data_IF_477912774927
#
_entry.id   IF_477912774927
#
_cell.length_a   1.000
_cell.length_b   1.000
_cell.length_c   1.000
_cell.angle_alpha   90.00
_cell.angle_beta   90.00
_cell.angle_gamma   90.00
#
_symmetry.space_group_name_H-M   'P 1'
#
loop_
_entity.id
_entity.type
_entity.pdbx_description
1 polymer ?
#
# COMPACT_ATOMS: atom_id res chain seq x y z
N UNK A 1 1.19 -15.57 19.73
CA UNK A 1 -0.25 -15.46 19.45
C UNK A 1 -0.06 -16.83 18.83
N UNK A 2 -1.13 -18.31 19.04
CA UNK A 2 -1.48 -19.60 19.43
C UNK A 2 -1.76 -20.20 18.20
N UNK A 3 -0.75 -20.93 17.40
CA UNK A 3 -0.82 -21.35 16.03
C UNK A 3 -2.22 -21.72 16.17
N UNK A 4 -3.43 -22.18 16.60
CA UNK A 4 -4.35 -22.55 16.12
C UNK A 4 -5.69 -21.05 15.76
N UNK A 5 -5.24 -20.62 16.61
CA UNK A 5 -6.08 -18.97 16.76
C UNK A 5 -6.09 -18.40 15.35
N UNK A 6 -4.56 -18.92 15.30
CA UNK A 6 -4.64 -18.25 13.50
C UNK A 6 -4.99 -18.72 11.99
N UNK A 7 -4.79 -20.48 12.52
CA UNK A 7 -5.51 -20.95 11.66
C UNK A 7 -6.98 -21.22 11.05
N UNK A 8 -7.64 -20.78 12.76
CA UNK A 8 -9.42 -20.42 12.58
C UNK A 8 -9.45 -19.02 12.32
N UNK A 9 -8.92 -17.69 12.43
CA UNK A 9 -9.46 -16.74 11.75
C UNK A 9 -9.17 -16.44 10.46
N UNK A 10 -8.02 -17.26 9.72
CA UNK A 10 -7.99 -17.42 8.38
C UNK A 10 -8.82 -17.76 7.69
N UNK A 11 -9.48 -19.19 8.13
CA UNK A 11 -10.55 -19.98 7.42
C UNK A 11 -11.86 -19.50 7.93
N UNK A 12 -11.96 -18.89 9.02
CA UNK A 12 -12.99 -17.94 9.00
C UNK A 12 -13.16 -16.60 7.70
N UNK A 13 -12.50 -16.17 7.92
CA UNK A 13 -11.99 -14.75 6.51
C UNK A 13 -12.46 -15.52 5.48
N UNK A 14 -11.82 -17.10 5.34
CA UNK A 14 -12.27 -17.69 3.57
C UNK A 14 -13.50 -17.80 3.58
N UNK A 15 -14.23 -18.96 4.76
CA UNK A 15 -15.56 -18.59 4.61
C UNK A 15 -16.38 -18.07 4.56
N UNK A 16 -15.92 -16.96 5.16
CA UNK A 16 -16.89 -15.51 5.28
C UNK A 16 -16.54 -14.71 4.01
N UNK A 17 -15.73 -14.72 3.04
CA UNK A 17 -15.62 -14.00 2.01
C UNK A 17 -16.15 -14.59 0.98
N UNK A 18 -16.51 -16.28 0.93
CA UNK A 18 -17.11 -17.05 -0.30
C UNK A 18 -18.59 -16.82 -0.61
N UNK A 19 -18.52 -17.23 -1.92
CA UNK A 19 -20.09 -16.25 -2.73
C UNK A 19 -21.17 -17.73 -1.79
N UNK A 20 -20.84 -18.93 -0.89
CA UNK A 20 -21.70 -19.15 0.08
C UNK A 20 -21.82 -18.45 1.01
N UNK A 21 -21.17 -17.97 1.53
CA UNK A 21 -21.68 -17.53 2.81
C UNK A 21 -22.70 -15.91 2.30
N UNK A 22 -22.39 -15.59 1.17
CA UNK A 22 -23.20 -14.37 0.80
C UNK A 22 -25.03 -14.97 0.39
N UNK A 23 -24.71 -16.12 -0.28
CA UNK A 23 -26.14 -16.93 -0.13
C UNK A 23 -27.02 -17.40 0.98
N UNK A 24 -26.17 -17.56 2.06
CA UNK A 24 -26.32 -18.10 3.77
C UNK A 24 -26.88 -17.15 4.06
N UNK A 25 -25.95 -16.03 4.16
CA UNK A 25 -26.60 -14.21 5.16
C UNK A 25 -27.74 -13.96 4.27
N UNK A 26 -28.43 -14.13 2.31
CA UNK A 26 -28.94 -13.48 2.12
C UNK A 26 -30.60 -14.87 2.45
N UNK A 27 -30.38 -16.38 2.65
CA UNK A 27 -31.28 -16.48 3.14
C UNK A 27 -31.68 -17.05 4.56
N UNK A 28 -30.82 -16.43 5.67
CA UNK A 28 -30.84 -15.73 7.03
C UNK A 28 -31.68 -14.25 7.10
N UNK A 29 -32.18 -13.12 6.32
CA UNK A 29 -32.17 -12.36 5.72
C UNK A 29 -33.77 -12.50 6.23
N UNK A 30 -33.79 -13.75 4.40
CA UNK A 30 -35.11 -13.55 4.25
C UNK A 30 -35.70 -14.66 5.04
N UNK A 31 -35.23 -15.47 5.97
CA UNK A 31 -35.40 -16.45 7.24
C UNK A 31 -36.27 -15.50 8.40
N UNK A 32 -35.23 -14.36 8.47
CA UNK A 32 -35.80 -13.27 9.90
C UNK A 32 -36.92 -12.19 9.09
N UNK A 33 -37.14 -11.88 7.80
CA UNK A 33 -38.05 -10.69 7.41
C UNK A 33 -39.68 -11.88 6.93
N UNK A 34 -39.52 -13.13 6.55
CA UNK A 34 -40.40 -14.24 7.18
C UNK A 34 -41.35 -14.57 8.17
N UNK A 35 -40.49 -14.36 9.18
CA UNK A 35 -40.81 -14.16 10.78
C UNK A 35 -41.27 -12.84 11.38
N UNK A 36 -41.28 -12.08 10.60
CA UNK A 36 -41.81 -10.41 10.93
C UNK A 36 -43.15 -10.12 10.98
N UNK A 37 -44.14 -10.83 10.44
CA UNK A 37 -45.19 -10.58 10.69
C UNK A 37 -46.12 -11.72 11.39
N UNK A 38 -45.72 -12.58 11.94
CA UNK A 38 -45.71 -13.47 12.85
C UNK A 38 -45.37 -12.77 14.46
N UNK A 39 -44.60 -11.87 14.96
CA UNK A 39 -44.34 -11.26 15.88
C UNK A 39 -44.91 -9.67 15.89
N UNK A 40 -45.18 -9.44 14.56
CA UNK A 40 -45.86 -8.18 14.71
C UNK A 40 -44.99 -7.20 14.43
N UNK A 41 -43.41 -7.51 13.91
CA UNK A 41 -42.74 -6.58 13.61
C UNK A 41 -42.39 -6.05 15.33
N UNK A 42 -42.39 -6.59 16.29
CA UNK A 42 -42.35 -6.39 17.74
C UNK A 42 -40.81 -6.31 18.05
N UNK A 43 -40.21 -5.41 18.83
CA UNK A 43 -39.02 -4.58 19.41
C UNK A 43 -37.79 -5.83 19.57
N UNK A 44 -38.35 -7.01 19.82
CA UNK A 44 -37.40 -8.22 20.53
C UNK A 44 -37.08 -8.57 18.71
N UNK A 45 -38.23 -8.56 17.55
CA UNK A 45 -37.81 -9.04 16.65
C UNK A 45 -36.69 -8.31 15.91
N UNK A 46 -36.83 -7.03 16.62
CA UNK A 46 -35.76 -5.79 15.43
C UNK A 46 -34.70 -6.03 16.25
N UNK A 47 -34.88 -6.36 18.02
CA UNK A 47 -33.70 -6.26 18.41
C UNK A 47 -32.21 -7.38 18.32
N UNK A 48 -32.98 -8.85 17.91
CA UNK A 48 -32.35 -9.81 17.43
C UNK A 48 -31.66 -9.67 16.35
N UNK A 49 -32.18 -9.20 15.24
CA UNK A 49 -31.24 -8.53 13.75
C UNK A 49 -29.88 -7.91 14.00
N UNK A 50 -30.51 -6.83 14.83
CA UNK A 50 -29.63 -5.51 15.53
C UNK A 50 -28.54 -5.75 15.75
N UNK A 51 -28.75 -6.92 17.20
CA UNK A 51 -27.73 -7.55 18.35
C UNK A 51 -26.72 -8.33 17.50
N UNK A 52 -27.69 -8.58 16.36
CA UNK A 52 -26.63 -10.22 15.86
C UNK A 52 -25.59 -9.68 14.68
N UNK A 53 -26.34 -8.31 14.27
CA UNK A 53 -25.49 -7.73 13.11
C UNK A 53 -24.42 -7.18 13.53
N UNK A 54 -24.94 -6.41 14.67
CA UNK A 54 -23.43 -5.97 15.06
C UNK A 54 -22.45 -6.37 16.21
N UNK A 55 -22.70 -7.67 16.40
CA UNK A 55 -21.46 -8.93 17.24
C UNK A 55 -20.65 -9.38 15.70
N UNK A 56 -21.45 -9.96 14.73
CA UNK A 56 -20.90 -10.15 13.36
C UNK A 56 -20.14 -8.99 12.82
N UNK A 57 -20.64 -7.72 12.79
CA UNK A 57 -19.86 -6.44 12.62
C UNK A 57 -18.15 -6.59 13.28
N UNK A 58 -18.30 -6.55 14.57
CA UNK A 58 -17.81 -6.34 15.26
C UNK A 58 -16.44 -7.35 15.62
N UNK A 59 -16.73 -8.61 15.21
CA UNK A 59 -16.19 -9.43 14.75
C UNK A 59 -15.37 -9.49 13.36
N UNK A 60 -16.08 -9.25 12.50
CA UNK A 60 -15.50 -8.89 11.19
C UNK A 60 -13.96 -8.10 10.93
N UNK A 61 -14.93 -6.71 11.80
CA UNK A 61 -13.74 -5.53 11.88
C UNK A 61 -12.69 -6.18 12.44
N UNK A 62 -12.65 -6.99 13.43
CA UNK A 62 -11.53 -7.79 14.00
C UNK A 62 -10.78 -8.33 12.95
N UNK A 63 -11.56 -9.55 12.56
CA UNK A 63 -10.81 -10.32 11.88
C UNK A 63 -10.00 -9.67 10.52
N UNK A 64 -10.56 -8.70 10.01
CA UNK A 64 -10.04 -7.29 8.98
C UNK A 64 -9.05 -7.03 9.57
N UNK A 65 -8.92 -6.47 10.45
CA UNK A 65 -7.40 -5.44 11.11
C UNK A 65 -6.74 -6.55 11.67
N UNK A 66 -7.12 -7.73 12.10
CA UNK A 66 -6.04 -8.77 12.27
C UNK A 66 -5.01 -9.44 10.88
N UNK A 67 -6.29 -9.88 9.59
CA UNK A 67 -5.29 -10.09 8.45
C UNK A 67 -4.43 -8.64 7.79
N UNK A 68 -5.38 -7.66 7.49
CA UNK A 68 -4.57 -6.30 7.48
C UNK A 68 -3.08 -5.55 8.07
N UNK A 69 -3.33 -6.41 9.32
CA UNK A 69 -1.68 -6.26 10.16
C UNK A 69 -1.16 -6.79 9.77
N UNK A 70 -1.52 -8.14 9.37
CA UNK A 70 0.04 -8.88 9.10
C UNK A 70 0.39 -8.96 6.80
N UNK A 71 -1.24 -8.60 6.58
CA UNK A 71 -0.18 -8.31 5.26
C UNK A 71 0.31 -7.25 5.40
N UNK A 72 0.14 -6.31 5.94
CA UNK A 72 1.15 -4.75 6.28
C UNK A 72 2.92 -5.15 6.15
N UNK A 73 2.88 -6.19 7.40
CA UNK A 73 4.15 -6.64 7.96
C UNK A 73 4.62 -7.38 7.08
N UNK A 74 3.92 -7.92 5.91
CA UNK A 74 4.55 -9.02 4.76
C UNK A 74 4.73 -7.91 3.93
N UNK A 75 4.45 -7.21 3.50
CA UNK A 75 4.74 -5.91 2.46
C UNK A 75 5.63 -5.11 2.99
N UNK A 76 5.83 -4.50 4.26
CA UNK A 76 7.26 -4.39 4.87
C UNK A 76 8.34 -5.46 4.54
N UNK A 77 8.24 -6.53 4.81
CA UNK A 77 9.46 -7.02 4.43
C UNK A 77 9.63 -8.00 3.02
N UNK A 78 8.52 -7.57 1.67
CA UNK A 78 8.82 -7.74 0.57
C UNK A 78 9.67 -6.63 -0.15
N UNK A 79 9.63 -4.92 0.40
CA UNK A 79 9.65 -4.11 -0.52
C UNK A 79 11.55 -3.97 0.59
N UNK A 80 11.89 -4.30 2.18
CA UNK A 80 13.14 -4.16 2.43
C UNK A 80 13.90 -5.18 1.20
N UNK A 81 13.27 -6.50 0.98
CA UNK A 81 14.14 -7.53 -0.03
C UNK A 81 14.12 -6.81 -1.14
N UNK A 82 13.27 -6.30 -1.70
CA UNK A 82 13.48 -5.47 -3.08
C UNK A 82 14.37 -4.17 -3.26
N UNK A 83 14.23 -3.61 -1.96
CA UNK A 83 15.45 -2.68 -1.42
C UNK A 83 16.82 -3.20 -1.59
N UNK A 84 16.82 -4.35 -0.69
CA UNK A 84 18.39 -5.37 -0.92
C UNK A 84 18.62 -5.69 -1.82
N UNK A 85 18.07 -6.11 -2.77
CA UNK A 85 18.04 -6.87 -4.12
C UNK A 85 18.49 -5.53 -5.45
N UNK A 86 17.86 -4.46 -5.08
CA UNK A 86 18.36 -2.94 -5.71
C UNK A 86 19.67 -2.79 -5.19
N UNK A 87 19.95 -2.23 -4.17
CA UNK A 87 21.01 -1.97 -3.29
C UNK A 87 22.34 -2.72 -3.09
N UNK A 88 22.08 -4.53 -3.57
CA UNK A 88 23.33 -5.14 -4.21
C UNK A 88 23.33 -4.63 -5.58
N UNK A 89 22.73 -3.69 -6.15
CA UNK A 89 23.62 -3.18 -7.72
C UNK A 89 23.51 -1.69 -7.03
N UNK A 90 23.83 -1.66 -5.81
CA UNK A 90 24.47 -0.17 -4.95
C UNK A 90 25.14 -0.13 -4.05
N UNK A 91 26.27 -0.61 -4.02
CA UNK A 91 26.83 -1.04 -3.08
C UNK A 91 26.76 -0.17 -1.48
N UNK A 92 25.93 1.08 -1.77
CA UNK A 92 26.37 2.46 -0.77
C UNK A 92 24.79 3.13 -0.24
N UNK A 93 24.03 2.69 -0.41
CA UNK A 93 22.72 3.16 0.25
C UNK A 93 21.96 2.34 1.46
N UNK A 94 22.31 1.16 1.89
CA UNK A 94 21.64 0.33 2.83
C UNK A 94 21.15 0.89 4.00
N UNK A 95 21.41 1.77 4.50
CA UNK A 95 20.89 2.15 6.17
C UNK A 95 20.75 4.01 6.39
N UNK A 96 20.29 4.12 5.02
CA UNK A 96 20.17 6.08 5.82
C UNK A 96 19.02 5.87 7.51
N UNK A 97 18.68 5.21 7.53
CA UNK A 97 17.99 5.51 8.56
C UNK A 97 18.70 5.06 10.16
N UNK A 98 19.30 4.33 10.03
CA UNK A 98 20.13 4.10 10.69
C UNK A 98 21.73 4.35 11.01
N UNK A 99 22.05 5.57 9.98
CA UNK A 99 23.21 6.44 9.68
C UNK A 99 23.66 6.96 10.88
N UNK A 100 24.15 7.45 11.23
CA UNK A 100 24.63 8.29 12.38
C UNK A 100 24.61 9.80 11.65
N UNK A 101 23.91 10.55 12.20
CA UNK A 101 23.70 12.16 11.28
C UNK A 101 24.71 12.61 10.72
N UNK A 102 26.22 12.36 11.19
CA UNK A 102 27.17 13.11 10.42
C UNK A 102 27.37 12.74 9.07
N UNK A 103 27.14 10.76 9.02
CA UNK A 103 27.66 10.53 7.67
C UNK A 103 26.60 10.47 6.59
N UNK A 104 25.20 10.49 7.54
CA UNK A 104 23.96 11.02 6.41
C UNK A 104 24.33 12.92 5.39
N UNK A 105 25.00 13.24 6.59
CA UNK A 105 25.30 14.79 6.16
C UNK A 105 26.41 14.67 4.99
N UNK A 106 27.06 14.06 5.26
CA UNK A 106 28.48 13.77 4.00
C UNK A 106 27.88 13.18 2.63
N UNK A 107 26.76 12.15 3.22
CA UNK A 107 26.64 11.44 1.80
C UNK A 107 25.97 12.77 0.89
N UNK A 108 24.71 13.82 1.68
CA UNK A 108 23.95 14.60 1.21
C UNK A 108 24.75 15.11 0.18
N UNK A 109 25.75 15.75 0.82
CA UNK A 109 26.74 16.86 0.37
C UNK A 109 27.06 16.41 -0.75
N UNK A 110 27.52 14.85 -0.99
CA UNK A 110 28.62 14.58 -1.86
C UNK A 110 27.31 14.08 -3.05
N UNK A 111 26.11 14.05 -2.47
CA UNK A 111 25.42 14.24 -3.94
C UNK A 111 24.71 15.59 -4.25
N UNK A 112 24.64 16.35 -3.52
CA UNK A 112 25.05 18.10 -3.72
C UNK A 112 25.38 18.55 -5.32
N UNK A 113 27.14 17.64 -4.70
CA UNK A 113 28.16 18.06 -5.60
C UNK A 113 27.97 17.71 -6.51
N UNK A 114 27.48 16.32 -6.66
CA UNK A 114 27.29 15.51 -7.64
C UNK A 114 26.06 16.28 -8.68
N UNK A 115 25.31 17.05 -8.18
CA UNK A 115 24.01 17.30 -9.12
C UNK A 115 24.75 18.70 -9.41
N UNK A 116 25.02 19.46 -8.73
CA UNK A 116 25.92 20.95 -8.93
C UNK A 116 26.84 20.60 -10.34
N UNK A 117 27.72 19.90 -10.25
CA UNK A 117 28.70 19.12 -11.56
C UNK A 117 27.96 18.78 -12.80
N UNK A 118 26.29 17.77 -12.17
CA UNK A 118 25.82 17.59 -13.77
C UNK A 118 25.55 18.72 -14.47
N UNK A 119 24.43 19.64 -13.59
CA UNK A 119 24.00 20.90 -13.90
C UNK A 119 24.42 21.96 -14.89
N UNK A 120 25.89 22.10 -14.00
CA UNK A 120 26.78 23.24 -14.48
C UNK A 120 27.02 22.18 -16.36
N UNK A 121 27.06 20.97 -16.27
CA UNK A 121 27.63 20.15 -17.92
C UNK A 121 26.40 20.42 -18.65
N UNK A 122 25.65 20.07 -17.90
CA UNK A 122 24.33 20.56 -19.05
C UNK A 122 24.00 21.76 -19.43
N UNK A 123 24.31 22.65 -18.48
CA UNK A 123 23.93 24.37 -19.13
C UNK A 123 25.37 24.51 -20.32
N UNK A 124 26.28 23.71 -19.95
CA UNK A 124 27.02 24.07 -21.02
C UNK A 124 27.36 24.13 -22.65
N UNK A 125 26.61 22.51 -22.29
CA UNK A 125 26.24 21.40 -23.86
C UNK A 125 24.93 22.06 -24.11
N UNK A 126 24.18 22.60 -23.77
CA UNK A 126 22.68 23.68 -24.09
C UNK A 126 22.93 25.08 -24.69
N UNK A 127 24.21 25.50 -24.09
CA UNK A 127 24.77 26.76 -24.46
C UNK A 127 25.60 26.36 -25.94
N UNK A 128 26.31 25.32 -26.16
CA UNK A 128 27.18 24.89 -27.11
C UNK A 128 26.00 24.75 -28.37
N UNK A 129 25.42 23.98 -27.84
CA UNK A 129 24.37 23.42 -28.99
C UNK A 129 23.24 24.47 -29.66
N UNK A 130 23.20 25.34 -28.78
CA UNK A 130 22.71 26.71 -28.87
C UNK A 130 23.33 27.40 -30.57
N UNK A 131 24.63 27.94 -29.99
CA UNK A 131 25.40 29.07 -30.48
C UNK A 131 25.89 28.04 -31.93
N UNK A 132 25.77 26.35 -31.74
CA UNK A 132 25.94 25.90 -33.13
C UNK A 132 25.01 26.08 -34.05
N UNK A 133 23.47 25.68 -33.63
CA UNK A 133 22.07 26.02 -34.32
C UNK A 133 22.18 27.55 -34.75
N UNK A 134 22.11 28.44 -34.11
CA UNK A 134 22.69 29.86 -34.49
C UNK A 134 23.45 30.21 -36.00
N UNK A 135 24.73 29.56 -35.47
CA UNK A 135 25.97 29.64 -36.47
C UNK A 135 24.97 28.92 -38.23
N UNK A 136 24.51 27.81 -38.00
CA UNK A 136 23.90 26.81 -38.93
C UNK A 136 22.95 27.95 -39.63
N UNK A 137 21.71 28.12 -38.99
CA UNK A 137 20.61 28.89 -39.15
C UNK A 137 21.35 30.51 -39.61
N UNK A 138 22.21 31.03 -39.49
CA UNK A 138 23.67 32.27 -40.36
C UNK A 138 23.70 31.61 -41.69
N UNK A 139 24.33 31.04 -41.59
CA UNK A 139 24.27 29.71 -42.87
C UNK A 139 23.35 30.09 -44.03
N UNK A 140 22.53 29.34 -43.66
CA UNK A 140 21.25 28.74 -44.47
C UNK A 140 20.20 29.92 -44.75
N UNK A 141 20.43 31.24 -44.29
CA UNK A 141 19.56 32.39 -44.70
C UNK A 141 20.35 33.38 -46.16
N UNK A 142 21.75 32.92 -46.09
CA UNK A 142 22.62 33.53 -46.97
C UNK A 142 22.89 32.84 -48.55
N UNK A 143 22.17 31.92 -48.70
CA UNK A 143 22.39 31.29 -50.24
C UNK A 143 20.76 31.16 -50.30
#
# INVERSE_FOLDING_TARGET
MSEPFRKFAQKMALVVGSSWAFILAVVVIGVWAVTGPIFRFSDTWQLVINTGTTIVTFLMVFLIQNTQNRDAQALHLKLDELLRAVKEARTGLVDLENLPDEELQRLQQEFRRLREKSAVLVEDDIQSIKQELEERKGTDCII
#
